data_IF_949996947924
#
_entry.id   IF_949996947924
#
_cell.length_a   1.000
_cell.length_b   1.000
_cell.length_c   1.000
_cell.angle_alpha   90.00
_cell.angle_beta   90.00
_cell.angle_gamma   90.00
#
_symmetry.space_group_name_H-M   'P 1'
#
loop_
_entity.id
_entity.type
_entity.pdbx_description
1 polymer ?
#
# COMPACT_ATOMS: atom_id res chain seq x y z
N UNK A 1 14.51 1.81 27.73
CA UNK A 1 14.59 2.77 28.59
C UNK A 1 15.84 3.96 27.97
N UNK A 2 16.82 3.60 27.03
CA UNK A 2 17.86 4.15 27.07
C UNK A 2 17.73 5.79 26.05
N UNK A 3 16.94 5.44 25.09
CA UNK A 3 16.68 6.43 24.38
C UNK A 3 15.46 7.55 24.69
N UNK A 4 14.78 6.95 26.09
CA UNK A 4 14.35 8.48 26.52
C UNK A 4 15.07 9.24 27.17
N UNK A 5 16.61 9.23 27.43
CA UNK A 5 17.24 10.06 27.61
C UNK A 5 18.77 10.44 26.91
N UNK A 6 18.38 9.90 25.64
CA UNK A 6 19.63 10.29 24.64
C UNK A 6 19.11 11.85 24.02
N UNK A 7 20.01 12.61 23.82
CA UNK A 7 20.11 13.94 23.46
C UNK A 7 19.55 13.82 22.09
N UNK A 8 19.52 13.15 21.55
CA UNK A 8 18.60 12.79 19.69
C UNK A 8 18.99 11.36 19.85
N UNK A 9 17.24 11.27 19.79
CA UNK A 9 16.73 9.82 19.76
C UNK A 9 16.44 9.43 18.82
N UNK A 10 16.81 8.45 18.31
CA UNK A 10 16.61 7.56 17.04
C UNK A 10 15.08 7.44 16.43
N UNK A 11 14.49 7.91 17.21
CA UNK A 11 12.58 7.52 17.44
C UNK A 11 12.11 8.68 18.35
N UNK A 12 11.45 9.79 17.89
CA UNK A 12 11.07 11.14 18.38
C UNK A 12 9.51 10.41 18.60
N UNK A 13 9.25 9.61 19.59
CA UNK A 13 7.65 9.56 19.93
C UNK A 13 6.86 10.60 20.27
N UNK A 14 7.47 11.87 20.34
CA UNK A 14 6.68 13.45 20.00
C UNK A 14 6.23 13.86 18.98
N UNK A 15 7.32 13.83 17.91
CA UNK A 15 7.09 13.50 16.36
C UNK A 15 6.40 13.09 16.38
N UNK A 16 6.29 11.56 16.45
CA UNK A 16 5.20 10.50 15.91
C UNK A 16 3.98 10.81 16.33
N UNK A 17 3.70 11.31 17.53
CA UNK A 17 2.83 11.58 17.93
C UNK A 17 1.70 12.92 17.40
N UNK A 18 2.56 13.73 16.95
CA UNK A 18 1.78 15.10 16.04
C UNK A 18 0.68 14.46 15.52
N UNK A 19 0.11 15.65 15.67
CA UNK A 19 -1.34 15.02 15.26
C UNK A 19 -1.58 15.66 12.92
N UNK A 20 -0.31 15.92 12.25
CA UNK A 20 -0.20 15.38 11.18
C UNK A 20 0.22 14.65 10.56
N UNK A 21 1.75 14.48 11.35
CA UNK A 21 2.64 13.36 10.86
C UNK A 21 2.35 11.11 11.42
N UNK A 22 1.18 11.80 12.35
CA UNK A 22 0.48 9.91 13.15
C UNK A 22 -0.07 10.13 11.84
N UNK A 23 -1.14 10.24 11.43
CA UNK A 23 -1.72 10.07 10.25
C UNK A 23 -1.38 9.96 8.52
N UNK A 24 -0.41 10.64 8.75
CA UNK A 24 0.54 10.49 7.35
C UNK A 24 1.18 8.82 7.55
N UNK A 25 1.75 8.64 8.53
CA UNK A 25 2.62 7.84 8.94
C UNK A 25 2.02 6.40 8.66
N UNK A 26 0.87 5.92 9.28
CA UNK A 26 -0.32 5.12 9.33
C UNK A 26 -0.71 4.87 7.21
N UNK A 27 -0.78 6.25 7.11
CA UNK A 27 -1.50 5.77 5.25
C UNK A 27 -0.09 5.11 4.68
N UNK A 28 1.18 5.66 5.01
CA UNK A 28 1.95 4.86 4.61
C UNK A 28 2.63 3.35 4.85
N UNK A 29 2.64 2.96 6.23
CA UNK A 29 2.14 1.68 6.44
C UNK A 29 1.14 1.12 6.10
N UNK A 30 -0.14 1.54 5.88
CA UNK A 30 -1.05 0.88 4.98
C UNK A 30 -0.71 0.52 3.68
N UNK A 31 -0.29 1.64 3.43
CA UNK A 31 0.16 1.63 1.72
C UNK A 31 1.21 0.04 1.69
N UNK A 32 2.72 -0.06 2.36
CA UNK A 32 3.76 -0.69 2.99
C UNK A 32 2.47 -2.29 2.79
N UNK A 33 1.55 -2.53 4.11
CA UNK A 33 0.90 -2.98 4.21
C UNK A 33 -0.08 -3.56 2.58
N UNK A 34 -0.38 -3.13 2.54
CA UNK A 34 -1.88 -3.63 0.55
C UNK A 34 -0.60 -3.77 -0.22
N UNK A 35 0.28 -3.07 -0.65
CA UNK A 35 1.32 -3.51 -1.75
C UNK A 35 1.82 -4.61 -2.02
N UNK A 36 2.56 -5.08 -0.78
CA UNK A 36 3.04 -6.19 -0.68
C UNK A 36 2.80 -7.54 0.07
N UNK A 37 1.26 -7.18 0.36
CA UNK A 37 0.11 -7.97 0.51
C UNK A 37 -0.20 -8.65 -0.70
N UNK A 38 -0.71 -7.65 -1.84
CA UNK A 38 -1.39 -7.80 -3.30
C UNK A 38 -0.10 -8.41 -4.19
N UNK A 39 1.18 -7.97 -3.90
CA UNK A 39 2.33 -8.27 -4.38
C UNK A 39 2.95 -9.56 -4.73
N UNK A 40 2.52 -10.25 -3.11
CA UNK A 40 3.03 -11.70 -3.13
C UNK A 40 1.92 -12.87 -3.58
N UNK A 41 0.74 -12.14 -3.47
CA UNK A 41 0.11 -12.71 -3.56
C UNK A 41 -0.88 -13.32 -5.41
N UNK A 42 -0.35 -11.85 -6.15
CA UNK A 42 -0.90 -12.37 -7.45
C UNK A 42 0.28 -13.50 -8.41
N UNK A 43 1.40 -13.88 -7.97
CA UNK A 43 2.48 -14.91 -8.37
C UNK A 43 1.96 -16.25 -8.20
N UNK A 44 1.20 -15.78 -6.72
CA UNK A 44 0.71 -17.60 -6.20
C UNK A 44 -0.67 -17.64 -6.86
N UNK A 45 -1.96 -16.96 -7.44
CA UNK A 45 -2.86 -16.85 -8.24
C UNK A 45 -2.68 -17.12 -9.51
N UNK A 46 -1.88 -16.81 -10.38
CA UNK A 46 -0.79 -16.97 -11.19
C UNK A 46 -0.54 -18.48 -11.53
N UNK A 47 0.25 -18.74 -10.90
CA UNK A 47 0.77 -20.13 -10.33
C UNK A 47 -0.33 -21.22 -10.79
N UNK A 48 -0.99 -21.15 -9.47
CA UNK A 48 -2.12 -22.21 -8.59
C UNK A 48 -2.40 -22.74 -10.05
N UNK A 49 -2.78 -23.99 -10.04
CA UNK A 49 -3.32 -25.10 -10.66
C UNK A 49 -5.02 -24.65 -11.03
N UNK A 50 -5.50 -24.82 -12.44
CA UNK A 50 -7.11 -24.49 -12.58
C UNK A 50 -7.45 -25.76 -11.97
N UNK A 51 -8.86 -25.18 -11.46
CA UNK A 51 -9.41 -24.09 -11.32
C UNK A 51 -9.62 -22.82 -10.57
N UNK A 52 -8.02 -23.20 -9.90
CA UNK A 52 -7.77 -22.48 -8.48
C UNK A 52 -7.40 -21.08 -8.54
N UNK A 53 -6.70 -21.45 -10.39
CA UNK A 53 -5.35 -20.13 -10.51
C UNK A 53 -5.71 -20.20 -12.17
N UNK A 54 -4.44 -19.89 -12.70
CA UNK A 54 -4.44 -19.64 -14.16
C UNK A 54 -3.39 -21.16 -14.64
N UNK A 55 -2.68 -21.49 -13.78
CA UNK A 55 -1.91 -22.86 -14.27
C UNK A 55 -0.31 -22.23 -14.85
N UNK A 56 -0.30 -20.73 -14.74
CA UNK A 56 0.74 -20.53 -15.82
C UNK A 56 2.07 -20.64 -14.73
N UNK A 57 3.25 -20.44 -16.11
CA UNK A 57 4.13 -20.32 -15.47
C UNK A 57 4.87 -19.28 -15.07
N UNK A 58 6.36 -19.10 -14.14
CA UNK A 58 7.15 -17.60 -14.20
C UNK A 58 7.22 -16.88 -14.45
N UNK A 59 7.12 -17.01 -15.79
CA UNK A 59 7.37 -15.91 -17.34
C UNK A 59 5.93 -15.21 -17.33
N UNK A 60 4.97 -15.39 -17.27
CA UNK A 60 3.57 -15.46 -17.33
C UNK A 60 3.52 -14.40 -16.13
N UNK A 61 3.85 -14.80 -15.38
CA UNK A 61 3.81 -14.36 -14.00
C UNK A 61 4.13 -12.55 -14.03
N UNK A 62 5.94 -12.56 -14.44
CA UNK A 62 6.41 -11.15 -14.97
C UNK A 62 5.33 -10.78 -15.52
N UNK A 63 4.80 -11.01 -16.65
CA UNK A 63 4.33 -10.42 -17.62
C UNK A 63 2.89 -10.25 -16.77
N UNK A 64 2.39 -10.49 -16.25
CA UNK A 64 1.07 -9.92 -15.52
C UNK A 64 1.79 -9.07 -14.21
N UNK A 65 2.90 -8.93 -14.01
CA UNK A 65 2.79 -7.93 -13.07
C UNK A 65 4.23 -6.76 -13.53
N UNK A 66 4.36 -7.12 -14.83
CA UNK A 66 5.12 -5.94 -15.60
C UNK A 66 4.58 -4.57 -15.83
N UNK A 67 3.57 -4.59 -16.06
CA UNK A 67 2.22 -3.40 -16.26
C UNK A 67 2.77 -1.98 -14.82
N UNK A 68 2.65 -3.28 -13.46
CA UNK A 68 2.39 -2.51 -12.15
C UNK A 68 4.29 -1.74 -12.47
N UNK A 69 5.09 -2.34 -12.52
CA UNK A 69 6.58 -2.05 -12.27
C UNK A 69 6.56 -0.60 -13.39
N UNK A 70 6.46 -1.10 -14.55
CA UNK A 70 6.56 -0.13 -15.54
C UNK A 70 5.55 1.51 -15.26
N UNK A 71 4.09 1.00 -14.70
CA UNK A 71 3.42 2.67 -14.49
C UNK A 71 4.12 3.04 -13.23
N UNK A 72 4.60 1.96 -11.93
CA UNK A 72 4.98 2.44 -10.81
C UNK A 72 6.06 3.62 -11.79
N UNK A 73 7.31 2.88 -12.27
CA UNK A 73 8.51 3.88 -12.42
C UNK A 73 8.22 5.33 -12.95
N UNK A 74 6.67 5.28 -13.80
CA UNK A 74 6.51 6.66 -14.52
C UNK A 74 5.94 7.63 -13.30
N UNK A 75 4.85 7.09 -12.74
CA UNK A 75 3.88 8.05 -12.27
C UNK A 75 4.59 7.95 -10.92
N UNK A 76 5.75 7.13 -10.17
CA UNK A 76 6.54 7.72 -9.11
C UNK A 76 7.63 8.81 -9.38
N UNK A 77 8.13 8.63 -10.35
CA UNK A 77 8.93 10.06 -11.02
C UNK A 77 8.22 11.23 -11.26
N UNK A 78 7.30 11.14 -11.74
CA UNK A 78 6.00 12.33 -12.16
C UNK A 78 4.97 12.83 -10.76
N UNK A 79 5.08 11.86 -9.72
CA UNK A 79 4.18 12.19 -8.69
C UNK A 79 4.82 13.87 -7.83
N UNK A 80 5.96 14.01 -7.92
CA UNK A 80 6.51 14.54 -7.38
C UNK A 80 6.32 16.33 -8.08
N UNK A 81 6.41 15.81 -9.59
CA UNK A 81 5.58 17.08 -10.36
C UNK A 81 4.26 17.77 -10.39
N UNK A 82 3.34 16.57 -9.82
CA UNK A 82 1.91 16.97 -9.75
C UNK A 82 1.48 17.28 -8.84
N UNK A 83 2.73 16.73 -7.84
CA UNK A 83 2.73 17.43 -6.09
C UNK A 83 2.52 18.73 -5.98
N UNK A 84 3.88 19.20 -6.55
CA UNK A 84 4.41 20.56 -6.94
C UNK A 84 2.85 21.57 -7.60
N UNK A 85 2.44 20.89 -8.58
CA UNK A 85 1.20 21.98 -8.87
C UNK A 85 -0.15 21.88 -8.13
N UNK A 86 -0.46 20.87 -7.57
CA UNK A 86 -1.67 20.35 -6.83
C UNK A 86 -1.61 21.05 -5.50
N UNK A 87 -0.02 20.14 -4.84
CA UNK A 87 0.18 20.44 -3.37
C UNK A 87 0.24 19.20 -3.26
N UNK A 88 0.25 18.51 -1.78
CA UNK A 88 0.60 17.37 -1.49
C UNK A 88 -0.78 16.56 -0.72
N UNK A 89 -1.97 17.08 -0.37
CA UNK A 89 -3.13 16.59 0.02
C UNK A 89 -3.66 16.16 -1.12
N UNK A 90 -4.40 16.81 -2.29
CA UNK A 90 -5.30 16.77 -3.34
C UNK A 90 -5.07 15.49 -3.68
N UNK A 91 -3.10 15.28 -4.56
CA UNK A 91 -3.04 14.04 -4.97
C UNK A 91 -3.38 12.38 -4.15
N UNK A 92 -2.74 12.99 -2.73
CA UNK A 92 -2.90 12.13 -1.80
C UNK A 92 -3.97 11.53 -1.41
N UNK A 93 -5.24 12.08 -1.64
CA UNK A 93 -6.50 11.73 -1.52
C UNK A 93 -6.84 11.18 -2.61
N UNK A 94 -6.98 11.57 -3.77
CA UNK A 94 -7.08 11.04 -5.26
C UNK A 94 -6.29 9.64 -4.96
N UNK A 95 -5.19 9.83 -4.92
CA UNK A 95 -4.21 8.07 -4.91
C UNK A 95 -4.67 6.80 -4.72
N UNK A 96 -5.32 7.79 -2.72
CA UNK A 96 -5.62 6.47 -1.83
C UNK A 96 -7.15 6.05 -2.22
N UNK A 97 -7.88 6.70 -3.24
CA UNK A 97 -9.51 6.80 -3.94
C UNK A 97 -9.31 5.36 -5.15
N UNK A 98 -7.91 6.08 -5.90
CA UNK A 98 -7.37 5.02 -6.96
C UNK A 98 -7.37 3.81 -6.43
N UNK A 99 -6.48 3.75 -5.06
CA UNK A 99 -5.79 2.69 -5.01
C UNK A 99 -7.26 2.18 -4.52
N UNK A 100 -7.86 2.18 -3.25
CA UNK A 100 -9.33 1.54 -3.16
C UNK A 100 -10.08 0.93 -4.08
N UNK A 101 -10.10 1.98 -4.95
CA UNK A 101 -11.21 1.39 -6.18
C UNK A 101 -10.29 0.37 -7.19
N UNK A 102 -8.93 0.36 -6.83
CA UNK A 102 -8.13 -0.88 -7.81
C UNK A 102 -8.03 -2.63 -6.82
N UNK A 103 -7.95 -2.10 -5.87
CA UNK A 103 -8.61 -3.23 -5.04
C UNK A 103 -9.95 -4.03 -4.76
N UNK A 104 -10.81 -2.95 -4.92
CA UNK A 104 -12.44 -3.46 -5.47
C UNK A 104 -12.23 -3.98 -6.91
N UNK A 105 -11.54 -3.44 -7.70
CA UNK A 105 -11.42 -4.24 -8.97
C UNK A 105 -10.76 -5.62 -8.83
N UNK A 106 -9.43 -5.62 -8.24
CA UNK A 106 -9.41 -7.59 -7.86
C UNK A 106 -10.12 -8.22 -7.07
N UNK A 107 -11.01 -7.72 -6.46
CA UNK A 107 -12.24 -8.14 -6.03
C UNK A 107 -12.69 -8.87 -6.72
N UNK A 108 -12.94 -8.04 -7.45
CA UNK A 108 -14.70 -8.40 -8.19
C UNK A 108 -13.63 -9.03 -9.82
N UNK A 109 -12.57 -8.63 -10.00
CA UNK A 109 -12.38 -8.97 -11.85
C UNK A 109 -10.38 -9.83 -11.83
N UNK A 110 -10.92 -10.30 -11.31
CA UNK A 110 -9.36 -11.47 -10.90
C UNK A 110 -10.07 -12.71 -11.90
N UNK A 111 -10.61 -12.99 -12.66
CA UNK A 111 -10.67 -14.24 -13.57
C UNK A 111 -9.93 -14.25 -15.27
N UNK A 112 -9.14 -12.55 -15.28
CA UNK A 112 -8.04 -12.99 -16.28
C UNK A 112 -6.97 -12.27 -15.94
N UNK A 113 -6.40 -12.59 -16.45
CA UNK A 113 -4.86 -11.97 -16.15
C UNK A 113 -4.44 -11.11 -16.90
N UNK A 114 -5.29 -10.23 -18.01
CA UNK A 114 -5.32 -9.23 -18.55
C UNK A 114 -6.22 -7.93 -17.49
N UNK A 115 -7.01 -8.54 -16.67
CA UNK A 115 -8.05 -7.29 -15.96
C UNK A 115 -6.47 -7.43 -14.91
N UNK A 116 -6.34 -8.41 -14.05
CA UNK A 116 -5.50 -7.96 -13.23
C UNK A 116 -4.26 -7.10 -13.38
N UNK A 117 -3.62 -7.93 -14.51
CA UNK A 117 -2.54 -6.91 -15.32
C UNK A 117 -2.78 -5.07 -15.17
N UNK A 118 -4.32 -5.11 -15.64
CA UNK A 118 -5.19 -3.72 -15.65
C UNK A 118 -4.87 -2.97 -14.89
N UNK A 119 -5.82 -3.64 -13.43
CA UNK A 119 -5.60 -3.12 -12.19
C UNK A 119 -4.21 -2.75 -11.50
N UNK A 120 -3.72 -3.79 -11.71
CA UNK A 120 -2.25 -3.51 -10.89
C UNK A 120 -1.45 -2.34 -11.63
N UNK A 121 -1.79 -1.90 -12.54
CA UNK A 121 -1.50 -0.44 -13.56
C UNK A 121 -2.00 0.12 -12.77
N UNK A 122 -3.14 0.14 -12.59
CA UNK A 122 -3.87 1.40 -11.94
C UNK A 122 -3.44 1.69 -10.31
N UNK A 123 -3.52 0.33 -9.98
CA UNK A 123 -3.19 0.41 -8.43
C UNK A 123 -1.53 0.97 -8.04
N UNK A 124 -0.75 1.02 -8.85
CA UNK A 124 0.49 1.89 -8.92
C UNK A 124 0.64 3.09 -8.94
N UNK A 125 -0.37 3.68 -9.73
CA UNK A 125 -0.68 5.17 -10.07
C UNK A 125 -1.21 5.46 -8.50
N UNK A 126 -1.99 4.57 -8.32
CA UNK A 126 -2.66 5.16 -6.59
C UNK A 126 -1.69 5.38 -5.54
N UNK A 127 -0.85 3.76 -5.22
CA UNK A 127 0.16 3.83 -4.27
C UNK A 127 1.34 4.94 -4.66
N UNK A 128 1.76 5.41 -5.91
CA UNK A 128 2.72 6.53 -6.10
C UNK A 128 2.20 7.82 -5.71
N UNK A 129 0.96 8.25 -5.98
CA UNK A 129 0.32 9.20 -5.71
C UNK A 129 0.06 9.43 -4.15
N UNK A 130 -0.80 8.37 -3.68
CA UNK A 130 -0.80 8.07 -1.66
C UNK A 130 0.52 8.37 -1.21
N UNK A 131 1.97 7.59 -1.09
CA UNK A 131 3.07 8.03 -0.99
C UNK A 131 4.33 9.02 -1.05
N UNK A 132 3.88 9.45 -2.01
CA UNK A 132 4.61 10.34 -2.51
C UNK A 132 4.42 11.82 -2.02
N UNK A 133 2.42 11.93 -1.63
CA UNK A 133 1.97 13.01 -0.97
C UNK A 133 1.99 12.70 0.63
N UNK A 134 1.72 11.72 1.21
CA UNK A 134 2.35 11.65 2.30
C UNK A 134 3.20 11.68 3.26
N UNK A 135 4.62 11.42 2.20
CA UNK A 135 5.69 11.63 2.69
C UNK A 135 5.95 13.55 2.33
N UNK A 136 5.45 13.43 1.57
CA UNK A 136 5.34 15.95 1.04
C UNK A 136 4.91 16.09 2.38
N UNK A 137 3.55 15.52 3.18
CA UNK A 137 3.11 16.51 4.36
C UNK A 137 3.76 15.91 5.80
N UNK A 138 4.77 15.09 5.74
CA UNK A 138 5.52 15.10 7.05
C UNK A 138 6.91 15.67 6.50
N UNK A 139 7.64 15.76 5.38
CA UNK A 139 8.59 16.64 5.28
C UNK A 139 8.21 18.34 5.61
N UNK A 140 6.74 18.63 5.56
CA UNK A 140 6.12 20.02 5.52
C UNK A 140 6.02 20.15 6.79
N UNK A 141 5.86 19.78 7.62
CA UNK A 141 4.98 19.50 8.83
C UNK A 141 5.98 19.30 9.42
N UNK A 142 7.27 18.62 9.53
CA UNK A 142 8.61 18.36 10.41
C UNK A 142 9.37 19.22 10.32
N UNK A 143 10.05 19.90 11.78
CA UNK A 143 10.80 21.10 11.94
C UNK A 143 12.20 20.86 11.12
N UNK A 144 12.82 21.89 9.71
CA UNK A 144 14.40 20.72 9.21
C UNK A 144 15.30 20.41 10.03
N UNK A 145 15.32 20.32 11.09
CA UNK A 145 16.03 19.71 11.95
C UNK A 145 15.89 18.14 12.42
N UNK A 146 14.85 18.09 12.67
CA UNK A 146 14.38 16.69 12.74
C UNK A 146 14.04 15.90 11.58
N UNK A 147 13.63 16.20 10.15
CA UNK A 147 13.53 16.19 9.03
C UNK A 147 13.97 14.73 8.60
N UNK A 148 15.19 14.04 9.07
CA UNK A 148 15.80 12.86 8.68
C UNK A 148 15.09 12.01 9.77
N UNK A 149 15.06 12.12 10.79
CA UNK A 149 14.20 11.57 12.33
C UNK A 149 12.90 11.02 11.30
N UNK A 150 12.55 12.03 11.04
CA UNK A 150 11.05 11.82 10.69
C UNK A 150 10.77 11.30 9.34
N UNK A 151 11.61 11.32 8.35
CA UNK A 151 11.90 10.55 7.10
C UNK A 151 11.93 8.73 7.57
N UNK A 152 12.94 8.76 8.48
CA UNK A 152 13.70 7.34 9.09
C UNK A 152 12.75 6.69 9.71
N UNK A 153 11.54 7.15 10.66
CA UNK A 153 10.84 6.65 11.14
C UNK A 153 9.35 6.15 9.99
N UNK A 154 9.62 7.45 9.10
CA UNK A 154 8.70 7.10 8.35
C UNK A 154 8.28 5.60 7.01
N UNK A 155 10.08 5.55 7.13
CA UNK A 155 10.41 4.21 6.45
C UNK A 155 10.24 3.22 7.26
N UNK A 156 10.36 3.12 8.21
CA UNK A 156 10.36 1.88 9.76
C UNK A 156 8.52 1.77 9.75
N UNK A 157 7.71 2.66 9.29
CA UNK A 157 6.49 2.42 9.59
C UNK A 157 6.33 1.85 8.32
N UNK A 158 6.78 2.08 6.90
CA UNK A 158 6.44 1.48 5.88
C UNK A 158 6.98 -0.03 5.94
N UNK A 159 8.06 -0.46 6.58
CA UNK A 159 8.80 -1.54 6.56
C UNK A 159 7.77 -2.74 7.75
N UNK A 160 7.62 -1.97 8.73
CA UNK A 160 6.55 -2.27 9.55
C UNK A 160 5.30 -2.92 8.68
N UNK A 161 4.10 -2.17 8.08
CA UNK A 161 3.97 -2.41 7.01
C UNK A 161 3.51 -3.65 5.94
N UNK A 162 4.48 -3.45 5.18
CA UNK A 162 5.31 -4.56 4.18
C UNK A 162 5.52 -5.56 4.61
N UNK A 163 5.84 -6.19 6.21
CA UNK A 163 6.21 -7.21 7.05
C UNK A 163 4.89 -7.64 6.79
N UNK A 164 3.42 -7.27 7.70
CA UNK A 164 2.24 -7.79 8.33
C UNK A 164 1.43 -7.64 6.76
N UNK A 165 1.75 -7.08 5.99
CA UNK A 165 1.02 -7.59 4.38
C UNK A 165 1.03 -9.05 4.10
N UNK A 166 2.14 -9.71 3.60
CA UNK A 166 2.44 -11.27 3.40
C UNK A 166 2.23 -12.10 4.40
N UNK A 167 2.59 -11.56 5.43
CA UNK A 167 2.15 -12.08 6.67
C UNK A 167 0.82 -12.50 6.68
N UNK A 168 -0.60 -11.64 6.59
CA UNK A 168 -1.82 -11.84 6.46
C UNK A 168 -2.26 -12.82 5.18
N UNK A 169 -1.42 -12.52 3.92
CA UNK A 169 -1.60 -13.03 2.65
C UNK A 169 -1.60 -14.44 2.87
N UNK A 170 -0.53 -14.63 3.58
CA UNK A 170 -0.20 -16.29 4.01
C UNK A 170 -1.07 -17.30 5.20
N UNK A 171 -1.45 -16.30 5.92
CA UNK A 171 -2.66 -16.84 6.78
C UNK A 171 -3.72 -16.69 6.36
N UNK A 172 -4.75 -16.15 5.47
CA UNK A 172 -5.44 -16.52 4.37
C UNK A 172 -5.13 -17.85 3.37
N UNK A 173 -3.63 -17.90 3.01
CA UNK A 173 -3.91 -19.05 2.24
C UNK A 173 -3.78 -20.54 2.53
N UNK A 174 -3.43 -20.45 3.68
CA UNK A 174 -2.98 -21.86 4.89
C UNK A 174 -4.44 -21.96 5.05
N UNK A 175 -5.30 -20.90 5.52
CA UNK A 175 -6.53 -21.33 6.44
C UNK A 175 -7.48 -21.34 5.65
N UNK A 176 -7.44 -21.04 4.41
CA UNK A 176 -8.54 -21.30 2.76
C UNK A 176 -7.85 -22.31 2.05
N UNK A 177 -7.96 -23.71 2.07
CA UNK A 177 -6.85 -24.64 1.39
C UNK A 177 -7.96 -25.17 0.06
N UNK A 178 -7.75 -25.71 -0.34
CA UNK A 178 -8.26 -26.65 -1.89
C UNK A 178 -7.78 -27.86 -1.50
N UNK A 179 -8.29 -28.85 -1.84
CA UNK A 179 -7.54 -29.95 -2.58
C UNK A 179 -7.82 -30.36 -3.84
N UNK A 180 -7.16 -30.63 -4.85
CA UNK A 180 -6.80 -31.00 -5.94
C UNK A 180 -6.01 -32.19 -6.42
N UNK A 181 -6.71 -32.57 -7.32
CA UNK A 181 -5.79 -34.23 -7.92
C UNK A 181 -4.91 -33.80 -9.29
N UNK A 182 -3.71 -33.64 -9.03
CA UNK A 182 -2.46 -32.87 -9.80
C UNK A 182 -2.30 -34.04 -9.90
N UNK A 183 -2.44 -34.72 -11.53
CA UNK A 183 -1.28 -35.68 -11.84
C UNK A 183 -1.33 -37.22 -11.24
N UNK A 184 -2.57 -37.83 -10.03
CA UNK A 184 -2.50 -38.63 -9.39
C UNK A 184 -2.07 -38.27 -7.96
N UNK A 185 -1.42 -36.95 -7.50
CA UNK A 185 -1.86 -36.69 -6.52
C UNK A 185 -2.60 -36.11 -5.84
N UNK A 186 -2.97 -36.17 -4.54
CA UNK A 186 -3.84 -34.74 -3.95
C UNK A 186 -3.00 -33.86 -3.53
N UNK A 187 -3.02 -32.94 -3.57
CA UNK A 187 -2.25 -31.57 -3.41
C UNK A 187 -3.16 -30.43 -3.11
N UNK A 188 -3.00 -30.10 -1.42
CA UNK A 188 -3.38 -28.79 -0.99
C UNK A 188 -2.94 -27.08 -1.90
N UNK A 189 -3.86 -26.74 -2.25
CA UNK A 189 -3.62 -25.29 -2.46
C UNK A 189 -4.67 -24.32 -2.07
N UNK A 190 -3.99 -22.70 -2.61
CA UNK A 190 -4.61 -21.84 -1.61
C UNK A 190 -6.34 -21.64 -2.62
N UNK A 191 -7.54 -21.45 -1.97
CA UNK A 191 -8.62 -21.68 -2.36
C UNK A 191 -8.65 -20.05 -3.14
N UNK A 192 -10.03 -20.29 -3.73
CA UNK A 192 -10.24 -18.79 -4.44
C UNK A 192 -11.02 -18.28 -3.41
N UNK A 193 -11.40 -18.71 -2.11
CA UNK A 193 -12.14 -17.61 -0.95
C UNK A 193 -10.42 -17.25 -0.58
N UNK A 194 -9.86 -17.47 -0.40
CA UNK A 194 -8.10 -17.11 0.62
C UNK A 194 -8.22 -15.45 -0.27
N UNK A 195 -7.79 -15.42 -1.57
CA UNK A 195 -7.77 -14.72 -3.03
C UNK A 195 -8.66 -13.53 -2.49
N UNK A 196 -10.16 -13.82 -2.52
CA UNK A 196 -11.05 -13.19 -2.12
C UNK A 196 -10.79 -11.95 -0.58
N UNK A 197 -10.62 -13.05 0.22
CA UNK A 197 -10.43 -12.19 1.42
C UNK A 197 -8.78 -11.20 1.55
N UNK A 198 -8.08 -11.71 1.01
CA UNK A 198 -7.05 -10.96 0.72
C UNK A 198 -7.00 -9.53 0.30
N UNK A 199 -7.93 -10.04 -1.32
CA UNK A 199 -8.13 -8.73 -1.72
C UNK A 199 -9.32 -7.51 -1.03
N UNK A 200 -10.07 -8.00 -0.22
CA UNK A 200 -11.21 -7.49 0.43
C UNK A 200 -10.32 -7.12 1.48
N UNK A 201 -9.93 -7.14 2.38
CA UNK A 201 -8.78 -7.15 3.53
C UNK A 201 -7.63 -5.78 2.53
N UNK A 202 -7.35 -6.28 1.27
CA UNK A 202 -6.82 -4.27 0.90
C UNK A 202 -7.61 -3.76 0.77
N UNK A 203 -8.82 -3.92 -0.09
CA UNK A 203 -9.64 -2.86 0.10
C UNK A 203 -10.48 -2.09 1.40
N UNK A 204 -10.30 -2.71 2.40
CA UNK A 204 -10.35 -2.26 3.64
C UNK A 204 -9.65 -1.41 4.06
N UNK A 205 -8.42 -1.89 4.21
CA UNK A 205 -7.22 -0.71 4.46
C UNK A 205 -7.33 0.52 3.41
N UNK A 206 -7.19 0.21 2.19
CA UNK A 206 -7.34 1.55 1.24
C UNK A 206 -8.50 2.27 1.71
N UNK A 207 -10.06 2.20 2.27
CA UNK A 207 -10.66 3.06 2.46
C UNK A 207 -10.37 3.17 3.90
N UNK A 208 -9.95 2.73 4.62
CA UNK A 208 -9.24 3.51 6.02
C UNK A 208 -8.06 4.61 5.31
N UNK A 209 -7.71 4.21 4.52
CA UNK A 209 -6.29 5.13 4.36
C UNK A 209 -7.04 6.73 3.73
N UNK A 210 -8.37 6.57 3.01
CA UNK A 210 -9.08 7.70 2.51
C UNK A 210 -9.48 8.73 3.84
N UNK A 211 -10.53 7.68 4.91
CA UNK A 211 -10.58 8.16 6.05
C UNK A 211 -9.34 8.87 6.81
N UNK A 212 -7.75 8.29 7.03
CA UNK A 212 -6.84 9.28 7.26
C UNK A 212 -6.64 10.58 6.49
N UNK A 213 -6.18 10.07 5.73
CA UNK A 213 -5.58 11.30 4.15
C UNK A 213 -6.84 12.60 4.55
N UNK A 214 -8.13 12.13 4.95
CA UNK A 214 -9.57 13.39 4.67
C UNK A 214 -9.35 13.60 6.25
N UNK A 215 -9.06 12.84 7.47
CA UNK A 215 -8.32 13.64 8.17
C UNK A 215 -7.25 14.70 8.57
N UNK A 216 -6.14 14.39 7.97
CA UNK A 216 -5.30 14.94 7.70
C UNK A 216 -5.54 16.46 7.12
N UNK A 217 -6.22 16.11 6.17
CA UNK A 217 -6.61 17.67 5.05
C UNK A 217 -7.17 18.14 6.05
N UNK A 218 -8.19 18.03 6.98
CA UNK A 218 -8.84 18.83 7.70
C UNK A 218 -8.23 19.42 9.03
N UNK A 219 -6.96 18.74 9.33
CA UNK A 219 -5.91 18.88 10.52
C UNK A 219 -4.96 20.50 9.84
N UNK A 220 -4.61 19.96 8.66
CA UNK A 220 -3.52 21.05 7.96
C UNK A 220 -4.36 22.15 7.54
N UNK A 221 -5.21 22.05 6.93
CA UNK A 221 -5.92 23.50 6.73
C UNK A 221 -6.51 24.07 8.30
N UNK A 222 -6.50 23.77 9.12
CA UNK A 222 -6.71 24.08 10.22
C UNK A 222 -5.33 24.87 11.44
N UNK A 223 -4.09 24.23 10.77
CA UNK A 223 -3.12 24.39 11.00
C UNK A 223 -2.45 26.11 10.03
N UNK A 224 -2.63 25.81 8.88
CA UNK A 224 -2.62 26.98 7.84
C UNK A 224 -3.47 28.36 8.08
N UNK A 225 -4.32 28.13 8.84
CA UNK A 225 -5.67 29.65 8.94
C UNK A 225 -5.17 30.49 9.90
N UNK A 226 -4.38 29.89 11.40
CA UNK A 226 -3.83 31.29 12.17
C UNK A 226 -2.26 32.42 11.60
N UNK A 227 -2.37 31.59 10.75
CA UNK A 227 -1.05 32.62 9.93
C UNK A 227 -1.85 33.57 8.61
N UNK A 228 -2.94 34.12 8.25
CA UNK A 228 -3.59 34.24 7.27
C UNK A 228 -4.80 35.89 7.77
N UNK A 229 -3.68 36.44 8.96
CA UNK A 229 -4.74 37.01 9.28
C UNK A 229 -3.48 38.41 9.70
#
# INVERSE_FOLDING_TARGET
MIERRAKYPLVDLRLMLNKAILPANLIIMIVGLSMFMVFQTIPILVRNPQPLGFGEDAIRTGDVQLPFAVVLLFFGASSGFIISKFGSLKPMIAGSVITAISFIGLLIFHSSEFLISANLAILSIGLSLTSVGAMNVIMLTTPKEFTGISLGTTMLMRIVGSSIGPALAGMYMQTHQSLLNVSGFIQSFPSLISFNMIFLTAAVFSIVSIGLALLLRRRVMKMSIPNLG
#
